data_IF_138871031030
#
_entry.id   IF_138871031030
#
_cell.length_a   1.000
_cell.length_b   1.000
_cell.length_c   1.000
_cell.angle_alpha   90.00
_cell.angle_beta   90.00
_cell.angle_gamma   90.00
#
_symmetry.space_group_name_H-M   'P 1'
#
loop_
_entity.id
_entity.type
_entity.pdbx_description
1 polymer ?
#
# COMPACT_ATOMS: atom_id res chain seq x y z
N UNK A 1 57.40 24.68 -51.75
CA UNK A 1 55.90 25.39 -51.63
C UNK A 1 55.14 23.57 -50.95
N UNK A 2 55.76 23.78 -49.58
CA UNK A 2 55.67 22.46 -48.84
C UNK A 2 54.49 22.78 -48.21
N UNK A 3 53.47 21.74 -47.87
CA UNK A 3 52.77 22.20 -46.97
C UNK A 3 53.28 21.16 -46.14
N UNK A 4 53.52 21.96 -44.62
CA UNK A 4 53.36 20.99 -43.55
C UNK A 4 51.92 20.37 -42.71
N UNK A 5 51.73 19.13 -42.50
CA UNK A 5 50.70 18.47 -41.99
C UNK A 5 50.79 18.25 -40.49
N UNK A 6 50.55 19.07 -39.78
CA UNK A 6 50.92 18.91 -38.45
C UNK A 6 49.75 17.56 -38.21
N UNK A 7 50.25 16.84 -37.23
CA UNK A 7 49.39 15.47 -36.87
C UNK A 7 48.91 16.03 -35.49
N UNK A 8 47.63 16.84 -35.54
CA UNK A 8 46.96 16.71 -34.06
C UNK A 8 46.45 15.54 -33.76
N UNK A 9 47.16 15.01 -32.52
CA UNK A 9 46.12 13.66 -31.74
C UNK A 9 44.98 14.24 -31.05
N UNK A 10 44.14 13.08 -31.15
CA UNK A 10 42.70 13.35 -30.71
C UNK A 10 42.35 13.40 -29.53
N UNK A 11 43.13 13.90 -28.52
CA UNK A 11 43.28 14.45 -27.17
C UNK A 11 42.87 15.86 -27.29
N UNK A 12 43.73 16.61 -28.42
CA UNK A 12 43.34 18.01 -28.48
C UNK A 12 41.94 18.59 -28.75
N UNK A 13 41.60 17.65 -29.47
CA UNK A 13 39.90 18.22 -29.74
C UNK A 13 39.19 17.86 -28.86
N UNK A 14 38.81 16.83 -27.85
CA UNK A 14 38.53 16.58 -26.89
C UNK A 14 38.24 17.44 -25.95
N UNK A 15 39.74 18.03 -25.48
CA UNK A 15 39.94 19.11 -24.48
C UNK A 15 39.06 20.78 -25.13
N UNK A 16 39.14 20.97 -26.29
CA UNK A 16 38.27 21.51 -27.44
C UNK A 16 36.89 21.98 -26.90
N UNK A 17 36.75 20.97 -27.05
CA UNK A 17 35.12 20.71 -27.27
C UNK A 17 34.71 20.75 -25.81
N UNK A 18 35.62 19.83 -24.54
CA UNK A 18 35.19 20.43 -22.94
C UNK A 18 35.37 22.04 -22.58
N UNK A 19 36.29 22.60 -23.17
CA UNK A 19 36.54 24.14 -22.96
C UNK A 19 35.21 24.63 -23.38
N UNK A 20 34.66 24.40 -24.68
CA UNK A 20 33.36 25.11 -25.53
C UNK A 20 32.02 24.67 -24.82
N UNK A 21 31.85 23.60 -24.21
CA UNK A 21 30.57 23.43 -23.68
C UNK A 21 30.77 23.64 -21.81
N UNK A 22 32.30 24.13 -21.53
CA UNK A 22 32.17 25.02 -19.86
C UNK A 22 31.46 26.37 -20.79
N UNK A 23 29.96 27.01 -21.14
CA UNK A 23 29.57 27.96 -21.00
C UNK A 23 29.38 28.05 -19.69
N UNK A 24 30.13 28.92 -19.05
CA UNK A 24 30.09 29.73 -17.70
C UNK A 24 28.19 29.89 -17.17
N UNK A 25 27.99 28.95 -16.86
CA UNK A 25 26.65 29.14 -16.06
C UNK A 25 26.53 30.38 -15.41
N UNK A 26 25.14 31.12 -15.47
CA UNK A 26 25.26 32.09 -14.86
C UNK A 26 24.66 31.62 -13.26
N UNK A 27 24.66 30.84 -13.16
CA UNK A 27 24.04 30.13 -12.03
C UNK A 27 25.47 29.95 -11.01
N UNK A 28 25.62 30.37 -10.11
CA UNK A 28 26.69 29.69 -9.27
C UNK A 28 25.59 29.09 -8.32
N UNK A 29 25.09 28.59 -8.26
CA UNK A 29 24.41 27.20 -7.85
C UNK A 29 25.15 25.96 -8.37
N UNK A 30 24.91 26.16 -9.33
CA UNK A 30 24.71 25.20 -10.51
C UNK A 30 26.58 24.75 -10.75
N UNK A 31 27.14 25.89 -10.98
CA UNK A 31 28.58 25.77 -10.80
C UNK A 31 29.27 25.53 -9.52
N UNK A 32 28.89 25.40 -8.24
CA UNK A 32 28.82 24.70 -7.01
C UNK A 32 28.52 23.05 -7.02
N UNK A 33 27.16 23.05 -7.60
CA UNK A 33 26.79 21.53 -7.45
C UNK A 33 27.63 21.03 -8.38
N UNK A 34 28.04 21.08 -9.52
CA UNK A 34 29.14 20.56 -10.07
C UNK A 34 31.00 20.37 -9.82
N UNK A 35 30.95 20.97 -9.21
CA UNK A 35 32.21 21.01 -8.58
C UNK A 35 32.44 19.93 -6.80
N UNK A 36 31.32 19.58 -6.79
CA UNK A 36 31.46 18.67 -5.65
C UNK A 36 31.78 17.37 -6.13
N UNK A 37 32.49 16.75 -5.16
CA UNK A 37 33.02 14.94 -5.50
C UNK A 37 31.50 14.45 -5.14
N UNK A 38 31.57 13.09 -5.39
CA UNK A 38 30.68 12.64 -5.85
C UNK A 38 30.19 12.27 -4.23
N UNK A 39 30.86 11.89 -2.91
CA UNK A 39 30.41 11.72 -1.76
C UNK A 39 30.20 12.86 -0.98
N UNK A 40 30.73 14.38 -1.57
CA UNK A 40 29.64 15.74 -1.46
C UNK A 40 28.53 16.40 -1.87
N UNK A 41 28.47 15.71 -3.57
CA UNK A 41 26.85 15.55 -4.11
C UNK A 41 25.90 14.94 -3.14
N UNK A 42 26.15 13.56 -2.73
CA UNK A 42 25.85 12.58 -2.16
C UNK A 42 24.66 13.14 -0.84
N UNK A 43 25.70 13.55 0.39
CA UNK A 43 25.64 14.75 0.88
C UNK A 43 24.74 15.79 0.68
N UNK A 44 24.56 16.29 0.08
CA UNK A 44 23.91 17.39 -0.79
C UNK A 44 22.35 17.18 -0.66
N UNK A 45 22.30 15.72 -1.52
CA UNK A 45 21.18 15.20 -1.88
C UNK A 45 20.09 14.64 -0.96
N UNK A 46 20.99 14.13 0.38
CA UNK A 46 20.65 13.86 1.72
C UNK A 46 20.16 14.58 2.22
N UNK A 47 20.98 16.41 2.34
CA UNK A 47 20.48 17.03 3.17
C UNK A 47 19.05 17.81 2.04
N UNK A 48 18.95 17.95 0.62
CA UNK A 48 17.98 18.44 0.01
C UNK A 48 16.46 17.54 0.43
N UNK A 49 16.65 16.33 0.51
CA UNK A 49 16.03 15.27 0.73
C UNK A 49 15.33 15.37 2.34
N UNK A 50 16.16 15.69 3.25
CA UNK A 50 15.58 15.94 4.72
C UNK A 50 14.96 17.73 4.82
N UNK A 51 15.51 18.33 3.77
CA UNK A 51 14.46 19.81 3.97
C UNK A 51 13.82 19.79 3.47
N UNK A 52 12.88 18.97 2.03
CA UNK A 52 11.66 18.58 1.78
C UNK A 52 10.61 17.46 2.60
N UNK A 53 11.51 16.83 3.44
CA UNK A 53 10.73 15.89 4.21
C UNK A 53 10.28 16.95 5.29
N UNK A 54 11.09 17.72 6.04
CA UNK A 54 10.55 18.69 6.82
C UNK A 54 9.60 19.37 6.49
N UNK A 55 9.46 20.54 4.98
CA UNK A 55 8.89 21.19 4.93
C UNK A 55 7.84 20.32 4.62
N UNK A 56 7.42 19.73 4.22
CA UNK A 56 5.83 18.44 3.97
C UNK A 56 5.38 17.75 5.01
N UNK A 57 6.32 17.16 5.79
CA UNK A 57 5.79 16.64 6.92
C UNK A 57 6.23 17.27 8.40
N UNK A 58 7.21 18.20 8.40
CA UNK A 58 7.51 18.64 9.76
C UNK A 58 8.44 17.97 10.32
N UNK A 59 9.11 16.78 9.89
CA UNK A 59 9.94 16.01 10.58
C UNK A 59 11.16 15.53 9.26
N UNK A 60 11.93 14.93 9.95
CA UNK A 60 13.01 14.26 9.46
C UNK A 60 13.46 12.81 9.77
N UNK A 61 13.01 12.35 10.69
CA UNK A 61 13.25 11.06 10.90
C UNK A 61 11.87 10.14 12.02
N UNK A 62 11.66 8.78 11.61
CA UNK A 62 10.27 8.06 11.79
C UNK A 62 10.21 8.21 13.34
N UNK A 63 11.54 8.57 14.15
CA UNK A 63 11.83 8.39 16.05
C UNK A 63 10.63 10.04 16.09
N UNK A 64 11.17 10.81 15.52
CA UNK A 64 10.25 12.38 15.65
C UNK A 64 8.98 12.28 15.30
N UNK A 65 8.76 11.74 13.88
CA UNK A 65 7.73 11.69 13.79
C UNK A 65 6.50 10.62 14.68
N UNK A 66 6.76 9.73 14.82
CA UNK A 66 6.21 8.47 15.79
C UNK A 66 5.99 9.78 17.15
N UNK A 67 6.60 9.80 17.95
CA UNK A 67 6.67 10.31 18.92
C UNK A 67 5.81 12.04 18.90
N UNK A 68 5.86 13.21 17.75
CA UNK A 68 5.07 13.90 17.51
C UNK A 68 3.63 13.19 17.17
N UNK A 69 3.23 12.33 16.62
CA UNK A 69 2.35 11.35 16.23
C UNK A 69 1.12 11.05 17.50
N UNK A 70 1.98 10.74 18.72
CA UNK A 70 1.56 10.90 20.19
C UNK A 70 2.17 9.22 20.67
N UNK A 71 2.79 8.76 19.20
CA UNK A 71 3.88 7.18 20.11
C UNK A 71 4.23 7.65 21.04
N UNK A 72 4.38 6.78 21.75
CA UNK A 72 5.03 6.78 23.47
C UNK A 72 5.30 5.85 23.84
N UNK A 73 6.62 5.49 24.60
CA UNK A 73 7.32 4.53 25.00
C UNK A 73 6.20 3.46 25.61
N UNK A 74 7.00 1.96 25.48
CA UNK A 74 5.64 0.87 26.22
C UNK A 74 6.63 -0.03 26.25
N UNK A 75 6.87 -0.86 26.95
CA UNK A 75 7.56 -2.19 27.00
C UNK A 75 6.86 -2.95 26.18
N UNK A 76 8.04 -3.74 24.92
CA UNK A 76 7.42 -4.88 24.08
C UNK A 76 7.44 -5.83 24.89
N UNK A 77 8.09 -6.25 25.83
CA UNK A 77 8.16 -7.74 27.00
C UNK A 77 6.93 -7.86 27.59
N UNK A 78 6.98 -6.62 28.87
CA UNK A 78 5.79 -6.18 29.79
C UNK A 78 4.22 -5.91 29.44
N UNK A 79 4.47 -5.07 28.57
CA UNK A 79 3.61 -3.94 28.01
C UNK A 79 3.59 -2.58 29.27
N UNK A 80 4.67 -2.66 30.09
CA UNK A 80 4.55 -1.56 31.25
C UNK A 80 5.00 0.13 30.36
N UNK A 81 4.89 1.09 30.97
CA UNK A 81 4.62 2.46 30.72
C UNK A 81 5.91 2.79 32.14
N UNK A 82 5.76 2.07 32.55
CA UNK A 82 7.51 2.55 33.44
C UNK A 82 8.91 2.60 33.41
N UNK A 83 9.40 3.22 32.78
CA UNK A 83 10.83 3.39 32.11
C UNK A 83 11.45 4.39 32.82
N UNK A 84 13.19 4.48 32.56
CA UNK A 84 14.32 5.16 32.53
C UNK A 84 14.30 5.25 31.18
N UNK A 85 15.06 6.53 30.64
CA UNK A 85 15.60 7.05 29.46
C UNK A 85 17.27 6.09 29.81
N UNK A 86 17.65 5.25 29.14
CA UNK A 86 18.93 4.72 29.09
C UNK A 86 20.12 4.91 28.14
N UNK A 87 20.22 6.24 27.65
CA UNK A 87 20.85 6.69 26.47
C UNK A 87 20.42 6.62 25.03
N UNK A 88 21.28 6.28 24.00
CA UNK A 88 21.20 6.35 22.79
C UNK A 88 21.32 4.61 22.12
N UNK A 89 20.89 4.44 21.11
CA UNK A 89 21.49 3.21 20.19
C UNK A 89 22.77 3.84 19.41
N UNK A 90 23.89 3.22 18.66
CA UNK A 90 24.53 3.62 17.95
C UNK A 90 24.46 4.28 16.68
N UNK A 91 23.00 4.18 16.03
CA UNK A 91 21.74 4.94 15.23
C UNK A 91 21.68 6.15 15.61
N UNK A 92 22.05 7.13 17.14
CA UNK A 92 21.33 7.67 17.78
C UNK A 92 19.81 7.72 18.12
N UNK A 93 18.92 6.43 18.23
CA UNK A 93 17.50 6.41 18.63
C UNK A 93 17.76 6.53 20.21
N UNK A 94 16.89 7.09 20.72
CA UNK A 94 16.45 7.18 22.04
C UNK A 94 16.08 5.68 22.66
N UNK A 95 17.26 5.26 23.92
CA UNK A 95 17.12 4.13 24.34
C UNK A 95 16.35 3.79 25.59
N UNK A 96 15.40 3.42 26.24
CA UNK A 96 14.16 2.84 27.07
C UNK A 96 14.92 1.85 28.08
N UNK A 97 14.74 1.61 29.25
CA UNK A 97 14.86 0.48 30.82
C UNK A 97 13.90 0.30 30.85
N UNK A 98 12.97 -0.60 30.74
CA UNK A 98 11.78 -0.86 31.70
C UNK A 98 12.09 -1.03 33.17
N UNK A 99 11.67 -0.28 33.94
CA UNK A 99 11.79 -1.01 35.47
C UNK A 99 11.06 -1.87 36.21
N UNK A 100 10.21 -2.35 35.12
CA UNK A 100 9.47 -3.73 35.94
C UNK A 100 9.90 -5.19 35.16
N UNK A 101 10.56 -5.31 34.34
CA UNK A 101 11.12 -6.02 33.71
C UNK A 101 12.98 -6.01 33.33
N UNK A 102 13.26 -5.12 33.26
CA UNK A 102 15.00 -4.43 32.50
C UNK A 102 15.02 -4.64 31.58
N UNK A 103 13.97 -5.08 30.44
CA UNK A 103 14.13 -4.72 29.49
C UNK A 103 14.26 -3.50 28.26
N UNK A 104 15.23 -3.25 27.58
CA UNK A 104 15.80 -2.46 26.95
C UNK A 104 15.54 -2.07 25.41
N UNK A 105 14.98 -0.97 24.86
CA UNK A 105 14.04 -0.89 24.33
C UNK A 105 14.24 0.56 23.34
N UNK A 106 13.51 0.90 22.24
CA UNK A 106 13.31 2.00 21.70
C UNK A 106 12.02 2.30 21.38
N UNK A 107 11.55 3.68 20.95
CA UNK A 107 10.57 3.72 20.26
C UNK A 107 9.30 3.15 19.78
N UNK A 108 10.29 2.47 18.77
CA UNK A 108 10.13 2.07 17.46
C UNK A 108 9.81 0.07 17.94
N UNK A 109 10.42 -0.18 18.81
CA UNK A 109 11.17 -1.54 19.21
C UNK A 109 9.75 -2.23 19.00
N UNK A 110 8.44 -2.13 19.09
CA UNK A 110 6.83 -3.13 19.16
C UNK A 110 6.17 -2.56 17.59
N UNK A 111 6.97 -2.13 16.68
CA UNK A 111 6.53 -1.23 15.62
C UNK A 111 7.37 -2.67 14.26
N UNK A 112 6.81 -2.57 13.14
CA UNK A 112 7.32 -2.95 11.96
C UNK A 112 8.36 -2.20 11.69
N UNK A 113 8.73 -1.48 11.90
CA UNK A 113 10.03 -0.39 12.18
C UNK A 113 11.39 -0.97 13.01
N UNK A 114 11.08 -1.62 13.98
CA UNK A 114 11.90 -2.76 14.48
C UNK A 114 13.12 -2.36 13.88
N UNK A 115 14.39 -2.53 14.15
CA UNK A 115 15.89 -2.65 13.31
C UNK A 115 15.68 -2.35 12.44
N UNK A 116 15.12 -1.39 11.48
CA UNK A 116 14.75 -0.99 10.39
C UNK A 116 16.17 0.10 10.23
N UNK A 117 16.34 -0.27 9.07
CA UNK A 117 17.84 0.93 8.41
C UNK A 117 17.26 1.76 7.04
N UNK A 118 15.94 2.23 6.95
CA UNK A 118 14.97 2.90 5.54
C UNK A 118 15.49 3.91 6.45
N UNK A 119 15.53 5.15 5.50
CA UNK A 119 15.38 6.39 5.98
C UNK A 119 14.01 6.84 5.94
N UNK A 120 13.74 7.97 6.77
CA UNK A 120 12.52 8.89 6.54
C UNK A 120 12.19 8.97 5.24
N UNK A 121 12.78 9.59 4.16
CA UNK A 121 12.92 10.32 2.45
C UNK A 121 12.02 8.67 2.11
N UNK A 122 12.72 7.64 2.19
CA UNK A 122 12.75 6.66 1.34
C UNK A 122 11.59 5.81 1.37
N UNK A 123 11.30 5.97 3.00
CA UNK A 123 9.98 5.14 3.70
C UNK A 123 8.75 6.07 3.49
N UNK A 124 8.84 7.51 2.67
CA UNK A 124 7.75 8.48 2.51
C UNK A 124 7.26 8.48 1.12
N UNK A 125 8.48 8.32 0.51
CA UNK A 125 8.41 7.89 -1.11
C UNK A 125 7.81 6.93 -1.14
N UNK A 126 8.02 5.56 -0.82
CA UNK A 126 7.70 4.41 -0.98
C UNK A 126 6.15 3.86 -0.64
N UNK A 127 5.86 4.87 0.87
CA UNK A 127 4.68 5.24 0.90
C UNK A 127 3.74 5.46 -0.13
N UNK A 128 3.97 6.82 -0.41
CA UNK A 128 3.40 7.05 -2.00
C UNK A 128 3.34 6.73 -3.38
N UNK A 129 4.60 6.00 -3.71
CA UNK A 129 4.16 5.06 -4.74
C UNK A 129 3.41 3.48 -4.75
N UNK A 130 3.14 3.08 -3.28
CA UNK A 130 2.27 2.19 -2.90
C UNK A 130 1.11 3.09 -3.02
N UNK A 131 0.49 3.97 -2.96
CA UNK A 131 -0.84 5.17 -2.88
C UNK A 131 -1.44 5.01 -4.24
N UNK A 132 -0.29 4.74 -5.22
CA UNK A 132 -0.31 5.20 -6.58
C UNK A 132 -0.23 3.92 -7.32
N UNK A 133 -0.13 2.71 -6.62
CA UNK A 133 -0.43 1.10 -6.78
C UNK A 133 0.44 0.54 -7.69
N UNK A 134 1.69 1.34 -7.67
CA UNK A 134 3.03 0.99 -8.14
C UNK A 134 3.31 0.02 -7.83
N UNK A 135 3.68 -1.55 -9.23
CA UNK A 135 4.05 -2.67 -8.98
C UNK A 135 5.78 -1.98 -8.34
N UNK A 136 6.35 -3.82 -7.63
CA UNK A 136 7.14 -3.50 -7.17
C UNK A 136 8.60 -3.20 -7.68
N UNK A 137 8.58 -4.08 -9.44
CA UNK A 137 9.92 -3.64 -9.88
C UNK A 137 10.10 -2.03 -10.27
N UNK A 138 8.80 -0.89 -10.44
CA UNK A 138 9.06 0.15 -10.55
C UNK A 138 9.63 0.96 -9.54
N UNK A 139 8.83 0.42 -7.98
CA UNK A 139 9.43 0.99 -6.51
C UNK A 139 11.22 0.49 -6.39
N UNK A 140 11.28 0.00 -7.12
CA UNK A 140 12.83 -0.80 -6.97
C UNK A 140 13.76 0.20 -7.92
N UNK A 141 13.55 0.55 -8.74
CA UNK A 141 14.02 1.42 -9.79
C UNK A 141 14.04 3.20 -9.13
N UNK A 142 12.72 3.18 -8.92
CA UNK A 142 12.58 4.65 -8.53
C UNK A 142 13.08 5.21 -7.31
N UNK A 143 13.43 4.13 -6.15
CA UNK A 143 13.85 4.44 -4.48
C UNK A 143 15.41 3.59 -4.83
N UNK A 144 15.88 2.66 -5.79
CA UNK A 144 17.37 2.41 -5.80
C UNK A 144 17.24 1.11 -4.78
N UNK A 145 16.19 0.50 -4.65
CA UNK A 145 16.42 -0.40 -3.35
C UNK A 145 16.67 -2.36 -3.88
N UNK A 146 17.09 -2.63 -3.54
CA UNK A 146 16.75 -4.65 -3.75
C UNK A 146 15.41 -4.96 -4.10
N UNK A 147 15.19 -6.12 -4.72
CA UNK A 147 13.66 -6.80 -4.58
C UNK A 147 13.37 -7.32 -3.36
N UNK A 148 14.73 -8.14 -2.77
CA UNK A 148 14.16 -8.14 -1.26
C UNK A 148 13.66 -7.60 -0.50
N UNK A 149 14.52 -5.58 -0.03
CA UNK A 149 14.00 -4.53 0.51
C UNK A 149 12.45 -4.41 0.20
N UNK A 150 12.62 -4.38 -1.26
CA UNK A 150 11.03 -3.84 -1.34
C UNK A 150 10.03 -4.76 -1.23
N UNK A 151 10.15 -5.49 -1.48
CA UNK A 151 9.34 -6.88 -1.18
C UNK A 151 8.98 -7.33 0.25
N UNK A 152 9.97 -6.88 1.35
CA UNK A 152 9.98 -6.86 2.56
C UNK A 152 9.58 -5.70 3.07
N UNK A 153 9.25 -4.47 2.52
CA UNK A 153 8.51 -3.05 2.96
C UNK A 153 6.78 -3.40 2.69
N UNK A 154 6.82 -4.28 1.50
CA UNK A 154 5.81 -4.13 1.04
C UNK A 154 4.67 -4.89 1.96
N UNK A 155 5.66 -6.13 2.45
CA UNK A 155 4.48 -7.46 3.27
C UNK A 155 4.71 -6.48 4.82
N UNK A 156 6.02 -5.83 5.44
CA UNK A 156 5.51 -5.13 6.69
C UNK A 156 4.32 -4.03 6.69
N UNK A 157 4.26 -3.52 5.65
CA UNK A 157 3.15 -2.60 5.88
C UNK A 157 1.60 -2.92 5.53
N UNK A 158 1.91 -4.23 4.85
CA UNK A 158 0.40 -5.03 4.27
C UNK A 158 -0.07 -5.57 5.85
N UNK A 159 1.33 -6.10 6.75
CA UNK A 159 1.08 -6.82 7.85
C UNK A 159 -0.06 -5.51 8.77
N UNK A 160 0.00 -4.42 8.76
CA UNK A 160 -0.28 -3.52 9.30
C UNK A 160 -1.94 -3.42 9.65
N UNK A 161 -2.73 -3.97 7.92
CA UNK A 161 -3.48 -3.46 7.62
C UNK A 161 -4.31 -5.42 7.38
N UNK A 162 -3.92 -6.08 7.57
CA UNK A 162 -4.05 -7.48 7.51
C UNK A 162 -5.64 -7.90 8.08
N UNK A 163 -6.23 -7.31 9.77
CA UNK A 163 -7.25 -7.54 10.07
C UNK A 163 -8.40 -6.06 10.05
N UNK A 164 -7.85 -5.60 8.96
CA UNK A 164 -8.75 -4.37 8.81
C UNK A 164 -9.91 -4.41 8.35
N UNK A 165 -9.89 -5.08 6.99
CA UNK A 165 -11.51 -5.60 6.90
C UNK A 165 -12.48 -6.49 8.42
N UNK A 166 -12.04 -6.78 9.11
CA UNK A 166 -12.55 -7.58 10.34
C UNK A 166 -13.26 -6.61 10.75
N UNK A 167 -13.36 -5.47 11.35
CA UNK A 167 -13.40 -4.00 11.69
C UNK A 167 -14.75 -3.44 11.04
N UNK A 168 -14.85 -3.68 9.99
CA UNK A 168 -15.66 -3.01 8.81
C UNK A 168 -17.34 -3.23 9.13
N UNK A 169 -17.74 -2.84 9.33
CA UNK A 169 -19.88 -3.04 9.57
C UNK A 169 -19.99 -2.07 8.45
N UNK A 170 -21.26 -2.47 7.73
CA UNK A 170 -21.90 -2.03 6.57
C UNK A 170 -23.60 -1.85 7.06
N UNK A 171 -24.37 -0.77 7.16
CA UNK A 171 -25.32 -0.33 7.27
C UNK A 171 -26.18 -0.10 6.60
N UNK A 172 -27.13 -0.05 6.96
CA UNK A 172 -28.40 1.30 5.90
C UNK A 172 -28.86 0.29 4.41
N UNK A 173 -28.50 0.45 3.69
CA UNK A 173 -28.41 1.04 2.16
C UNK A 173 -27.50 -0.11 1.69
N UNK A 174 -26.99 -1.46 1.93
CA UNK A 174 -25.87 -2.21 1.31
C UNK A 174 -25.58 -2.81 -0.27
N UNK A 175 -25.34 -2.45 -1.02
CA UNK A 175 -25.06 -3.12 -2.52
C UNK A 175 -23.90 -4.46 -2.10
N UNK A 176 -24.16 -5.58 -2.58
CA UNK A 176 -23.44 -6.97 -2.65
C UNK A 176 -23.92 -7.42 -4.04
N UNK A 177 -21.84 -7.80 -4.55
CA UNK A 177 -21.85 -8.53 -5.58
C UNK A 177 -20.83 -9.98 -5.55
N UNK A 178 -20.21 -10.26 -6.49
CA UNK A 178 -19.55 -10.55 -6.80
C UNK A 178 -18.53 -10.72 -7.92
N UNK A 179 -17.60 -10.46 -7.71
CA UNK A 179 -16.11 -10.11 -8.50
C UNK A 179 -15.17 -11.55 -8.77
N UNK A 180 -15.18 -11.71 -9.68
CA UNK A 180 -14.06 -12.96 -10.08
C UNK A 180 -12.56 -12.76 -10.89
N UNK A 181 -11.96 -13.35 -10.25
CA UNK A 181 -10.48 -12.78 -10.75
C UNK A 181 -10.36 -14.46 -11.33
N UNK A 182 -8.98 -14.89 -12.40
CA UNK A 182 -8.13 -15.88 -12.81
C UNK A 182 -7.21 -16.08 -11.34
N UNK A 183 -7.21 -17.99 -11.55
CA UNK A 183 -6.14 -18.35 -10.41
C UNK A 183 -5.33 -18.79 -11.25
N UNK A 184 -4.28 -18.31 -11.58
CA UNK A 184 -2.70 -18.60 -12.55
C UNK A 184 -2.13 -19.84 -12.08
N UNK A 185 -2.50 -19.63 -10.54
CA UNK A 185 -1.67 -21.22 -10.15
C UNK A 185 -2.21 -22.40 -10.52
N UNK A 186 -3.82 -22.61 -10.70
CA UNK A 186 -4.87 -23.79 -11.13
C UNK A 186 -4.24 -24.21 -12.39
N UNK A 187 -4.72 -22.91 -13.41
CA UNK A 187 -4.09 -22.88 -14.73
C UNK A 187 -3.30 -23.38 -15.52
N UNK A 188 -1.88 -23.52 -14.55
CA UNK A 188 -0.95 -24.14 -14.73
C UNK A 188 0.03 -23.99 -16.01
N UNK A 189 0.42 -24.81 -16.69
CA UNK A 189 1.68 -25.15 -17.75
C UNK A 189 0.64 -25.02 -19.22
N UNK A 190 -0.24 -26.11 -18.62
CA UNK A 190 -1.62 -26.41 -19.96
C UNK A 190 -2.57 -25.65 -20.04
N UNK A 191 -2.08 -24.30 -20.52
CA UNK A 191 -2.94 -23.42 -20.79
C UNK A 191 -3.68 -23.66 -21.71
N UNK A 192 -3.35 -24.37 -22.75
CA UNK A 192 -4.25 -25.06 -23.98
C UNK A 192 -5.74 -25.31 -24.34
N UNK A 193 -5.78 -26.10 -23.02
CA UNK A 193 -7.32 -26.55 -22.81
C UNK A 193 -8.54 -25.55 -23.06
N UNK A 194 -9.25 -25.68 -23.47
CA UNK A 194 -10.36 -24.80 -24.43
C UNK A 194 -10.95 -23.97 -22.80
N UNK A 195 -11.14 -22.74 -23.19
CA UNK A 195 -11.96 -21.86 -22.43
C UNK A 195 -13.09 -22.31 -22.24
N UNK A 196 -13.28 -23.01 -20.81
CA UNK A 196 -14.91 -23.53 -20.15
C UNK A 196 -15.35 -21.82 -20.44
N UNK A 197 -16.88 -22.44 -21.66
CA UNK A 197 -17.82 -21.19 -21.75
C UNK A 197 -18.60 -20.94 -20.47
N UNK A 198 -18.64 -20.18 -19.64
CA UNK A 198 -19.26 -19.39 -18.66
C UNK A 198 -18.40 -19.69 -17.09
N UNK A 199 -18.90 -19.06 -15.84
CA UNK A 199 -18.12 -18.91 -14.81
C UNK A 199 -17.13 -20.04 -14.18
N UNK A 200 -15.96 -20.23 -14.46
CA UNK A 200 -15.02 -21.04 -14.34
C UNK A 200 -14.84 -21.65 -13.24
N UNK A 201 -14.88 -22.83 -12.62
CA UNK A 201 -14.98 -23.42 -11.17
C UNK A 201 -13.54 -23.47 -10.55
N UNK A 202 -12.49 -22.62 -11.25
CA UNK A 202 -10.87 -22.11 -10.99
C UNK A 202 -10.86 -21.01 -10.67
N UNK A 203 -11.65 -20.04 -11.08
CA UNK A 203 -11.76 -18.57 -10.44
C UNK A 203 -11.46 -18.48 -9.26
N UNK A 204 -11.11 -17.35 -8.82
CA UNK A 204 -11.52 -17.01 -7.29
C UNK A 204 -12.34 -15.97 -7.64
N UNK A 205 -13.53 -16.18 -6.27
CA UNK A 205 -14.66 -15.09 -6.10
C UNK A 205 -14.36 -14.47 -5.00
N UNK A 206 -14.49 -13.03 -5.25
CA UNK A 206 -14.49 -12.33 -3.99
C UNK A 206 -15.81 -11.64 -3.91
N UNK A 207 -16.04 -11.37 -3.12
CA UNK A 207 -17.42 -10.62 -2.58
C UNK A 207 -17.19 -9.19 -2.06
N UNK A 208 -18.09 -8.67 -2.86
CA UNK A 208 -17.53 -7.17 -2.73
C UNK A 208 -19.36 -6.61 -1.90
N UNK A 209 -19.03 -5.89 -0.84
CA UNK A 209 -20.00 -5.34 -0.44
C UNK A 209 -20.16 -3.55 -0.09
N UNK A 210 -20.37 -3.00 -0.16
CA UNK A 210 -20.44 -1.41 -0.18
C UNK A 210 -22.13 -0.45 0.79
N UNK A 211 -21.72 -0.07 1.64
CA UNK A 211 -22.77 0.72 1.84
C UNK A 211 -22.94 2.41 1.48
N UNK A 212 -24.22 2.71 2.05
CA UNK A 212 -24.55 4.05 1.56
C UNK A 212 -23.69 5.16 2.45
N UNK A 213 -22.63 4.79 3.44
CA UNK A 213 -21.63 5.75 3.79
C UNK A 213 -20.43 5.21 3.35
N UNK A 214 -20.05 4.48 2.27
CA UNK A 214 -19.04 4.17 1.24
C UNK A 214 -18.37 3.30 2.55
N UNK A 215 -18.35 2.60 2.99
CA UNK A 215 -17.50 1.47 3.97
C UNK A 215 -17.53 0.34 3.14
N UNK A 216 -16.73 0.02 2.87
CA UNK A 216 -16.51 -1.20 2.16
C UNK A 216 -16.15 -2.49 2.10
N UNK A 217 -15.91 -3.86 2.22
CA UNK A 217 -15.14 -5.12 1.95
C UNK A 217 -15.03 -5.61 0.65
N UNK A 218 -13.76 -6.37 0.96
CA UNK A 218 -13.12 -7.12 -0.51
C UNK A 218 -12.84 -8.10 -0.01
N UNK A 219 -13.91 -9.36 -0.19
CA UNK A 219 -13.53 -10.85 0.44
C UNK A 219 -13.23 -11.93 -0.02
N UNK A 220 -12.76 -12.65 -0.06
CA UNK A 220 -11.87 -14.20 -1.05
C UNK A 220 -13.44 -14.89 -0.44
N UNK A 221 -13.85 -15.14 -1.33
CA UNK A 221 -15.11 -16.31 -0.92
C UNK A 221 -14.76 -17.80 -1.63
N UNK A 222 -13.53 -18.41 -2.00
CA UNK A 222 -13.21 -19.44 -2.55
C UNK A 222 -13.22 -19.24 -4.05
N UNK A 223 -12.98 -20.67 -4.18
CA UNK A 223 -13.20 -20.92 -6.24
C UNK A 223 -14.46 -21.41 -6.78
N UNK A 224 -14.99 -20.40 -7.93
CA UNK A 224 -16.14 -20.82 -8.75
C UNK A 224 -17.20 -20.11 -8.12
N UNK A 225 -18.69 -20.39 -8.48
CA UNK A 225 -19.57 -19.62 -8.11
C UNK A 225 -19.84 -20.03 -6.74
N UNK A 226 -20.23 -19.25 -5.60
CA UNK A 226 -20.27 -19.50 -4.09
C UNK A 226 -21.66 -19.93 -3.74
N UNK A 227 -21.90 -20.80 -3.19
CA UNK A 227 -23.29 -21.50 -2.32
C UNK A 227 -23.60 -20.58 -1.27
N UNK A 228 -25.02 -20.40 -1.02
CA UNK A 228 -25.43 -19.27 -0.12
C UNK A 228 -24.81 -19.50 1.32
N UNK A 229 -24.67 -20.63 1.64
CA UNK A 229 -23.62 -20.58 2.57
C UNK A 229 -22.16 -20.48 2.62
N UNK A 230 -21.47 -20.24 1.72
CA UNK A 230 -20.32 -19.76 1.60
C UNK A 230 -20.78 -18.25 2.07
N UNK A 231 -21.49 -17.49 1.03
CA UNK A 231 -21.89 -15.89 1.12
C UNK A 231 -21.72 -15.82 2.73
N UNK A 232 -23.21 -16.32 3.07
CA UNK A 232 -23.39 -15.62 4.35
C UNK A 232 -22.39 -16.33 5.45
N UNK A 233 -21.37 -17.37 5.46
CA UNK A 233 -20.01 -17.11 6.51
C UNK A 233 -19.13 -16.27 6.49
N UNK A 234 -18.81 -15.74 4.49
CA UNK A 234 -18.32 -14.54 4.60
C UNK A 234 -18.51 -13.49 4.80
N UNK A 235 -20.00 -13.06 4.85
CA UNK A 235 -20.25 -11.67 5.35
C UNK A 235 -21.06 -11.26 6.15
N UNK A 236 -21.54 -12.28 7.08
CA UNK A 236 -22.76 -12.50 8.53
C UNK A 236 -21.98 -11.03 9.30
N UNK A 237 -20.41 -11.30 9.57
CA UNK A 237 -19.98 -10.10 10.62
C UNK A 237 -19.97 -9.11 10.03
N UNK A 238 -20.32 -8.75 8.76
CA UNK A 238 -20.04 -7.31 8.08
C UNK A 238 -21.44 -6.47 8.05
N UNK A 239 -22.46 -7.14 7.98
CA UNK A 239 -23.28 -6.74 8.05
C UNK A 239 -24.52 -6.17 8.75
N UNK A 240 -25.13 -5.21 9.54
CA UNK A 240 -25.85 -4.65 9.84
C UNK A 240 -27.38 -5.18 10.38
N UNK A 241 -27.57 -6.67 11.02
CA UNK A 241 -29.16 -6.55 10.94
C UNK A 241 -29.88 -5.87 10.23
N UNK A 242 -31.14 -6.42 9.69
CA UNK A 242 -32.47 -5.12 9.25
C UNK A 242 -32.09 -4.38 8.57
N UNK A 243 -30.19 -4.17 7.69
CA UNK A 243 -30.43 -3.75 6.34
C UNK A 243 -31.14 -4.23 5.42
N UNK A 244 -31.11 -2.92 3.83
CA UNK A 244 -31.74 -3.02 3.26
C UNK A 244 -30.30 -3.74 2.33
N UNK A 245 -30.30 -4.40 1.68
CA UNK A 245 -29.73 -5.18 0.75
C UNK A 245 -29.86 -5.32 -0.62
N UNK A 246 -28.97 -4.66 -1.81
CA UNK A 246 -29.35 -4.21 -3.07
C UNK A 246 -28.35 -5.29 -3.74
N UNK A 247 -29.15 -6.16 -4.94
CA UNK A 247 -28.47 -6.75 -5.46
C UNK A 247 -29.14 -7.30 -6.83
N UNK A 248 -28.20 -8.03 -7.27
CA UNK A 248 -28.85 -8.83 -8.75
C UNK A 248 -30.00 -9.84 -8.95
N UNK A 249 -30.04 -10.14 -7.74
CA UNK A 249 -31.10 -11.23 -7.39
C UNK A 249 -30.46 -12.79 -7.18
N UNK A 250 -29.09 -13.12 -7.36
CA UNK A 250 -28.66 -14.09 -7.26
C UNK A 250 -28.87 -15.00 -5.80
N UNK A 251 -29.35 -16.13 -6.12
CA UNK A 251 -29.47 -17.46 -4.69
C UNK A 251 -28.83 -17.40 -3.94
N UNK A 252 -28.04 -17.19 -4.21
CA UNK A 252 -26.35 -17.24 -2.99
C UNK A 252 -27.28 -16.15 -2.07
N UNK A 253 -27.45 -15.14 -2.17
CA UNK A 253 -27.77 -14.22 -1.39
C UNK A 253 -28.94 -14.14 -0.27
N UNK A 254 -29.59 -15.58 -0.56
CA UNK A 254 -30.88 -15.54 0.29
C UNK A 254 -30.76 -16.13 1.07
N UNK A 255 -29.83 -16.87 1.90
CA UNK A 255 -29.17 -17.05 3.32
C UNK A 255 -28.88 -16.17 3.99
N UNK A 256 -28.08 -15.49 3.75
CA UNK A 256 -27.70 -14.34 4.04
C UNK A 256 -29.00 -13.53 4.36
N UNK A 257 -29.95 -12.89 3.65
CA UNK A 257 -30.78 -12.39 3.58
C UNK A 257 -31.64 -12.19 4.97
N UNK A 258 -32.18 -13.98 5.33
CA UNK A 258 -33.10 -14.36 5.86
C UNK A 258 -32.38 -14.59 7.37
N UNK A 259 -31.62 -15.08 7.40
CA UNK A 259 -30.07 -15.26 9.03
C UNK A 259 -29.83 -13.41 9.50
N UNK A 260 -29.98 -12.63 8.41
CA UNK A 260 -29.95 -11.06 9.35
C UNK A 260 -30.90 -10.45 8.80
N UNK A 261 -32.17 -10.94 8.60
CA UNK A 261 -33.65 -10.34 8.19
C UNK A 261 -33.29 -9.15 7.56
N UNK A 262 -32.99 -9.37 6.43
CA UNK A 262 -32.39 -7.61 5.43
C UNK A 262 -33.81 -7.45 4.64
N UNK A 263 -34.02 -6.25 4.29
CA UNK A 263 -35.04 -6.17 3.58
C UNK A 263 -33.66 -6.00 2.16
N UNK A 264 -34.78 -6.51 0.62
CA UNK A 264 -33.98 -7.22 -0.14
C UNK A 264 -34.64 -6.29 -1.58
N UNK A 265 -33.84 -5.32 -2.10
CA UNK A 265 -34.07 -4.74 -3.40
C UNK A 265 -33.51 -5.19 -4.13
N UNK A 266 -33.97 -5.85 -5.23
CA UNK A 266 -33.71 -7.16 -6.36
C UNK A 266 -33.52 -5.82 -7.85
N UNK A 267 -32.20 -5.95 -8.63
CA UNK A 267 -32.02 -5.67 -10.20
C UNK A 267 -31.58 -6.17 -10.44
N UNK A 268 -32.60 -7.17 -11.24
CA UNK A 268 -31.75 -8.19 -12.69
C UNK A 268 -30.60 -7.39 -13.15
N UNK A 269 -29.37 -8.44 -13.62
CA UNK A 269 -28.77 -7.94 -14.58
C UNK A 269 -29.45 -7.60 -15.82
N UNK A 270 -29.36 -6.24 -16.08
CA UNK A 270 -30.09 -6.32 -17.83
C UNK A 270 -29.06 -5.11 -18.03
N UNK A 271 -28.40 -4.25 -19.28
CA UNK A 271 -28.07 -3.84 -19.56
C UNK A 271 -28.47 -2.87 -20.77
N UNK A 272 -29.68 -2.74 -20.74
CA UNK A 272 -30.40 -2.32 -21.26
C UNK A 272 -31.28 -1.37 -21.07
N UNK A 273 -31.74 -1.95 -19.19
CA UNK A 273 -32.84 -1.95 -18.33
C UNK A 273 -31.91 -0.09 -17.26
N UNK A 274 -32.17 0.95 -17.92
CA UNK A 274 -31.43 1.74 -17.16
C UNK A 274 -31.65 1.92 -15.66
N UNK A 275 -32.51 1.36 -14.99
CA UNK A 275 -32.93 1.59 -14.02
C UNK A 275 -31.93 0.66 -13.25
N UNK A 276 -31.71 -0.70 -13.72
CA UNK A 276 -30.37 -1.56 -13.26
C UNK A 276 -29.17 -0.93 -13.56
N UNK A 277 -28.70 -0.30 -14.24
CA UNK A 277 -27.86 0.33 -14.72
C UNK A 277 -27.64 1.70 -13.78
N UNK A 278 -28.31 2.13 -13.63
CA UNK A 278 -28.37 3.31 -12.20
C UNK A 278 -28.29 2.82 -10.70
N UNK A 279 -28.86 2.02 -10.23
CA UNK A 279 -29.11 1.39 -9.34
C UNK A 279 -28.10 0.49 -8.94
N UNK A 280 -27.07 -0.40 -9.49
CA UNK A 280 -26.19 -1.20 -9.65
C UNK A 280 -24.95 -0.42 -9.88
N UNK A 281 -24.79 0.49 -10.32
CA UNK A 281 -23.54 1.40 -10.80
C UNK A 281 -22.51 1.62 -9.56
N UNK A 282 -22.56 1.37 -8.89
CA UNK A 282 -21.87 1.86 -7.46
C UNK A 282 -21.27 0.45 -7.28
N UNK A 283 -21.75 -0.66 -7.20
CA UNK A 283 -21.10 -1.92 -6.94
C UNK A 283 -20.58 -2.36 -8.32
N UNK A 284 -21.21 -2.42 -9.76
CA UNK A 284 -20.36 -2.28 -10.67
C UNK A 284 -19.07 -1.99 -10.93
N UNK A 285 -18.89 -0.12 -10.39
CA UNK A 285 -17.84 0.13 -10.84
C UNK A 285 -16.76 -0.02 -9.32
N UNK A 286 -16.91 -0.41 -8.39
CA UNK A 286 -16.30 -1.39 -6.95
C UNK A 286 -15.45 -2.83 -7.72
N UNK A 287 -16.39 -4.01 -8.48
CA UNK A 287 -15.98 -4.28 -8.98
C UNK A 287 -14.89 -4.45 -9.88
N UNK A 288 -15.23 -3.45 -11.28
CA UNK A 288 -14.43 -3.00 -12.29
C UNK A 288 -13.41 -2.19 -11.63
N UNK A 289 -13.03 -1.59 -10.34
CA UNK A 289 -11.85 -1.12 -9.96
C UNK A 289 -10.80 -2.03 -9.30
N UNK A 290 -11.60 -2.91 -8.46
CA UNK A 290 -10.60 -4.41 -8.13
C UNK A 290 -10.64 -4.50 -9.09
N UNK A 291 -10.68 -5.27 -10.22
CA UNK A 291 -9.87 -6.35 -11.34
C UNK A 291 -9.08 -5.18 -11.66
N UNK A 292 -9.09 -3.88 -12.02
CA UNK A 292 -8.39 -3.50 -12.72
C UNK A 292 -6.61 -2.84 -11.77
N UNK A 293 -7.17 -2.95 -10.40
CA UNK A 293 -6.55 -2.86 -9.24
C UNK A 293 -5.66 -4.04 -9.22
N UNK A 294 -6.10 -5.19 -9.01
CA UNK A 294 -5.49 -6.64 -8.93
C UNK A 294 -4.47 -6.61 -9.89
N UNK A 295 -4.27 -6.48 -11.20
CA UNK A 295 -4.16 -6.49 -12.77
C UNK A 295 -3.12 -5.59 -12.61
N UNK A 296 -2.91 -4.83 -11.75
CA UNK A 296 -1.77 -4.11 -12.00
C UNK A 296 -0.19 -4.95 -10.90
N UNK A 297 -0.73 -5.95 -10.42
CA UNK A 297 -0.13 -6.94 -9.68
C UNK A 297 0.21 -8.09 -10.21
N UNK A 298 0.25 -7.84 -11.92
CA UNK A 298 0.50 -9.37 -12.24
C UNK A 298 2.04 -10.05 -11.96
N UNK A 299 1.92 -11.42 -12.11
CA UNK A 299 2.83 -12.07 -10.89
C UNK A 299 3.16 -11.84 -9.20
N UNK A 300 1.85 -11.24 -8.66
CA UNK A 300 1.75 -11.67 -7.19
C UNK A 300 1.25 -13.21 -6.78
N UNK A 301 1.39 -13.62 -5.74
CA UNK A 301 0.64 -14.82 -5.24
C UNK A 301 -0.09 -14.70 -5.11
N UNK A 302 -0.87 -15.60 -5.43
CA UNK A 302 -2.52 -15.82 -5.24
C UNK A 302 -2.79 -15.86 -3.66
N UNK A 303 -2.12 -16.49 -2.73
CA UNK A 303 -2.09 -16.13 -1.31
C UNK A 303 -2.35 -15.38 -0.83
N UNK A 304 -1.48 -14.15 -1.40
CA UNK A 304 -1.55 -12.92 -0.90
C UNK A 304 -2.75 -11.98 -1.27
N UNK A 305 -3.47 -12.36 -2.48
CA UNK A 305 -4.47 -11.44 -2.74
C UNK A 305 -5.04 -10.65 -1.86
N UNK A 306 -5.91 -11.67 -0.64
CA UNK A 306 -6.15 -10.93 0.81
C UNK A 306 -5.78 -9.97 1.19
N UNK A 307 -4.81 -9.91 1.14
CA UNK A 307 -3.13 -8.73 1.66
C UNK A 307 -3.92 -7.70 0.51
N UNK A 308 -3.29 -7.78 -0.48
CA UNK A 308 -3.33 -6.72 -1.21
C UNK A 308 -5.56 -6.16 -1.53
N UNK A 309 -6.26 -6.93 -1.08
CA UNK A 309 -7.73 -6.24 -0.63
C UNK A 309 -7.70 -5.19 0.36
N UNK A 310 -6.82 -6.40 1.68
CA UNK A 310 -7.06 -5.29 2.81
C UNK A 310 -6.58 -4.07 2.42
N UNK A 311 -5.40 -3.90 1.68
CA UNK A 311 -5.01 -2.53 0.97
C UNK A 311 -5.71 -1.89 0.59
N UNK A 312 -6.18 -2.39 -0.40
CA UNK A 312 -6.95 -1.30 -1.62
C UNK A 312 -8.41 -0.97 -0.54
N UNK A 313 -8.90 -1.76 0.24
CA UNK A 313 -10.27 -1.66 0.99
C UNK A 313 -9.47 0.13 1.83
N UNK A 314 -8.08 -0.46 2.22
CA UNK A 314 -8.17 0.46 3.64
C UNK A 314 -7.43 2.00 2.64
N UNK A 315 -6.96 1.61 1.25
CA UNK A 315 -6.36 2.97 0.91
C UNK A 315 -8.07 4.35 0.51
N UNK A 316 -9.02 3.21 0.13
CA UNK A 316 -10.03 3.64 0.23
C UNK A 316 -10.86 4.92 1.10
N UNK A 317 -10.26 3.93 2.08
CA UNK A 317 -10.96 4.51 3.47
C UNK A 317 -10.11 5.95 3.48
N UNK A 318 -9.17 5.82 3.38
CA UNK A 318 -8.14 6.94 3.56
C UNK A 318 -8.09 8.04 2.50
N UNK A 319 -8.69 7.47 1.20
CA UNK A 319 -9.12 8.84 0.46
C UNK A 319 -10.57 9.77 0.74
N UNK A 320 -11.19 8.54 1.08
CA UNK A 320 -12.89 9.07 1.68
C UNK A 320 -12.95 9.97 2.88
N UNK A 321 -12.30 10.22 3.71
CA UNK A 321 -12.58 10.76 4.94
C UNK A 321 -12.06 12.49 4.40
N UNK A 322 -12.38 13.49 4.74
CA UNK A 322 -12.63 14.69 4.79
C UNK A 322 -11.68 15.20 6.29
N UNK A 323 -10.27 14.33 6.41
CA UNK A 323 -9.13 14.60 7.17
C UNK A 323 -8.29 15.81 6.99
N UNK A 324 -8.04 16.50 7.56
CA UNK A 324 -6.81 17.64 7.42
C UNK A 324 -5.67 17.36 7.06
N UNK A 325 -5.22 15.63 7.13
CA UNK A 325 -4.26 14.97 6.97
C UNK A 325 -4.45 14.61 5.17
N UNK A 326 -3.22 14.95 4.64
CA UNK A 326 -3.23 14.58 3.49
C UNK A 326 -2.72 12.62 3.69
N UNK A 327 -3.26 11.93 2.08
CA UNK A 327 -3.40 10.44 2.03
C UNK A 327 -1.87 9.86 2.46
N UNK A 328 -0.72 10.50 2.71
CA UNK A 328 0.13 10.00 2.89
C UNK A 328 0.64 9.96 4.54
N UNK A 329 0.57 11.29 4.86
CA UNK A 329 0.46 11.65 5.76
C UNK A 329 -0.34 10.74 7.40
N UNK A 330 -1.47 10.23 6.96
CA UNK A 330 -2.40 9.55 7.06
C UNK A 330 -1.56 8.05 7.30
N UNK A 331 -1.59 7.41 6.07
CA UNK A 331 -0.92 6.13 6.05
C UNK A 331 0.43 5.96 7.05
N UNK A 332 1.60 7.08 6.74
CA UNK A 332 2.59 7.22 7.85
C UNK A 332 2.35 7.66 9.44
N UNK A 333 1.05 7.80 9.42
CA UNK A 333 0.66 8.59 11.23
C UNK A 333 0.73 7.00 11.50
N UNK A 334 -0.76 6.34 10.25
CA UNK A 334 -0.78 4.99 11.00
C UNK A 334 0.31 4.09 10.99
N UNK A 335 0.98 3.89 10.17
CA UNK A 335 2.24 2.78 10.36
C UNK A 335 3.35 3.29 11.41
N UNK A 336 2.92 4.36 11.87
CA UNK A 336 4.33 4.94 12.96
C UNK A 336 3.32 4.73 14.24
N UNK A 337 2.04 4.71 14.52
CA UNK A 337 1.25 4.63 15.85
C UNK A 337 1.11 2.80 15.80
N UNK A 338 1.14 2.17 15.18
CA UNK A 338 0.44 0.70 15.37
C UNK A 338 1.95 -0.29 15.87
N UNK A 339 0.95 -0.98 16.88
CA UNK A 339 2.05 -1.85 17.20
C UNK A 339 2.12 -2.98 17.15
N UNK A 340 1.99 -3.05 16.02
CA UNK A 340 2.68 -4.54 14.96
C UNK A 340 3.93 -4.63 14.85
N UNK A 341 4.92 -5.76 15.20
CA UNK A 341 6.19 -6.58 15.21
C UNK A 341 5.60 -7.31 13.71
N UNK A 342 6.77 -7.20 12.46
CA UNK A 342 6.91 -7.80 11.50
C UNK A 342 7.03 -9.73 11.75
N UNK A 343 6.40 -10.49 11.84
CA UNK A 343 6.25 -11.84 11.56
C UNK A 343 7.04 -12.60 10.32
N UNK A 344 8.52 -13.14 10.24
CA UNK A 344 8.07 -13.58 8.81
C UNK A 344 7.60 -15.07 9.44
N UNK A 345 6.85 -14.93 8.27
CA UNK A 345 6.01 -16.42 7.46
C UNK A 345 6.58 -17.28 6.87
#
# INVERSE_FOLDING_TARGET
MELCLATSSPDGCLDMLRMFFMSKSKNPIEDFVFSLSDDQFQLLIDSVDKRKDKEMYGFTSLEEAAFKYGRKPVCPHCGSRNYNVNGHTPSYHKRYRCLDCDCSYTLLSDSIFNSSKISFHKLTKYIQLMTFNVPLKECMEILEISSNTANLWRKKIFQTVTDYQNHVILKDRVWLDETYIEDYKILGSDYKEKRLRGLSRTKICIVVAIDSYKNMIAIICGHGKPSSNRIYKTVKNHITPNSTIIHDGEKAHNKLIQELHLNSEVYKADCKDDNYLKQMALINNMCGWIKRYIWRFIGMDVENLQTYLNWYVYLLRCQRDNDKWAKNERILRHLLLERTRYTRK
#
